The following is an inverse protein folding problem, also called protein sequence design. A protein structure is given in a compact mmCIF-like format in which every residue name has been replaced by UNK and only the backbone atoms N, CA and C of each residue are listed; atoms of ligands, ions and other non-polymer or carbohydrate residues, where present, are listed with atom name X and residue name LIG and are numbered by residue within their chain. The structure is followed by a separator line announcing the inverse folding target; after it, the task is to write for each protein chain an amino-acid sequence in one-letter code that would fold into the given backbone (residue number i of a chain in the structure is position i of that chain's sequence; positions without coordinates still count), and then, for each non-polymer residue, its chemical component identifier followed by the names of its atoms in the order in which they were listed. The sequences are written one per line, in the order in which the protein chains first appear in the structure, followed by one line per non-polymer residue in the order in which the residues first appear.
data_IF_942774740673
#
_entry.id   IF_942774740673
#
_cell.length_a   1.000
_cell.length_b   1.000
_cell.length_c   1.000
_cell.angle_alpha   90.00
_cell.angle_beta   90.00
_cell.angle_gamma   90.00
#
_symmetry.space_group_name_H-M   'P 1'
#
loop_
_entity.id
_entity.type
_entity.pdbx_description
1 polymer ?
#
# COMPACT_ATOMS: atom_id res chain seq x y z
N UNK A 1 0.31 8.06 -8.98
CA UNK A 1 0.53 6.75 -9.24
C UNK A 1 0.69 6.19 -10.79
N UNK A 2 0.80 6.32 -11.90
CA UNK A 2 0.24 6.01 -13.03
C UNK A 2 1.00 5.21 -13.45
N UNK A 3 0.50 4.33 -14.31
CA UNK A 3 0.66 2.82 -14.48
C UNK A 3 0.15 2.89 -16.18
N UNK A 4 1.02 2.66 -16.80
CA UNK A 4 0.85 2.91 -18.45
C UNK A 4 0.75 1.73 -18.83
N UNK A 5 0.39 0.34 -18.12
CA UNK A 5 0.90 -1.29 -19.40
C UNK A 5 -0.62 -1.59 -19.61
N UNK A 6 -0.52 -2.03 -20.68
CA UNK A 6 -1.93 -2.41 -21.51
C UNK A 6 -2.65 -3.55 -20.36
N UNK A 7 -2.31 -4.51 -19.71
CA UNK A 7 -2.64 -4.71 -18.64
C UNK A 7 -2.95 -4.27 -17.26
N UNK A 8 -2.05 -3.48 -16.90
CA UNK A 8 -2.13 -3.17 -15.34
C UNK A 8 -2.22 -1.83 -15.59
N UNK A 9 -2.61 -0.74 -16.54
CA UNK A 9 -3.00 0.31 -16.26
C UNK A 9 -4.05 0.65 -15.92
N UNK A 10 -4.32 1.78 -14.70
CA UNK A 10 -5.35 1.57 -14.27
C UNK A 10 -6.13 0.74 -13.14
N UNK A 11 -5.31 -0.50 -13.19
CA UNK A 11 -6.17 -1.06 -12.56
C UNK A 11 -5.25 -1.65 -11.45
N UNK A 12 -5.87 -1.21 -10.26
CA UNK A 12 -5.15 -1.77 -9.02
C UNK A 12 -5.77 -2.29 -8.28
N UNK A 13 -5.76 -3.59 -7.31
CA UNK A 13 -6.31 -4.21 -6.40
C UNK A 13 -5.59 -3.39 -5.40
N UNK A 14 -6.45 -2.63 -4.40
CA UNK A 14 -6.41 -2.37 -3.18
C UNK A 14 -6.87 -3.07 -2.24
N UNK A 15 -6.14 -3.75 -1.63
CA UNK A 15 -6.32 -4.61 -0.69
C UNK A 15 -5.71 -4.25 0.82
N UNK A 16 -6.72 -4.32 1.84
CA UNK A 16 -6.89 -3.55 3.18
C UNK A 16 -6.09 -5.13 4.25
N UNK A 17 -5.53 -4.92 4.74
CA UNK A 17 -5.12 -5.64 5.64
C UNK A 17 -4.90 -5.35 7.04
N UNK A 18 -5.15 -5.98 8.51
CA UNK A 18 -4.79 -5.64 9.37
C UNK A 18 -3.42 -5.34 10.31
N UNK A 19 -2.55 -6.37 9.26
CA UNK A 19 -0.68 -5.80 9.93
C UNK A 19 -0.04 -5.75 8.93
N UNK A 20 -0.02 -4.73 7.99
CA UNK A 20 1.16 -4.61 7.21
C UNK A 20 2.60 -4.41 7.51
N UNK A 21 3.17 -4.18 8.39
CA UNK A 21 4.32 -4.63 8.74
C UNK A 21 4.82 -6.26 8.44
N UNK A 22 3.37 -7.28 9.01
CA UNK A 22 4.11 -8.40 9.35
C UNK A 22 3.90 -8.86 7.53
N UNK A 23 3.04 -8.39 6.63
CA UNK A 23 2.64 -9.05 5.81
C UNK A 23 4.41 -8.26 4.33
N UNK A 24 4.71 -6.77 4.95
CA UNK A 24 6.09 -6.35 3.98
C UNK A 24 7.26 -7.23 4.52
N UNK A 25 7.57 -7.98 5.80
CA UNK A 25 8.12 -8.60 6.65
C UNK A 25 8.38 -10.31 5.38
N UNK A 26 7.20 -11.01 5.28
CA UNK A 26 7.25 -12.07 4.66
C UNK A 26 7.47 -11.88 3.78
N UNK A 27 7.27 -10.74 2.76
CA UNK A 27 7.17 -10.47 1.27
C UNK A 27 8.86 -10.12 1.23
N UNK A 28 9.68 -9.70 2.20
CA UNK A 28 11.04 -9.31 2.50
C UNK A 28 11.65 -11.03 2.49
N UNK A 29 11.03 -11.79 3.16
CA UNK A 29 11.68 -13.18 3.56
C UNK A 29 11.43 -14.22 2.11
N UNK A 30 10.55 -13.82 1.35
CA UNK A 30 10.55 -14.62 0.24
C UNK A 30 11.25 -13.87 -1.25
N UNK A 31 12.23 -12.61 -0.28
CA UNK A 31 12.72 -12.01 -1.90
C UNK A 31 11.79 -11.21 -3.03
N UNK A 32 10.79 -10.88 -2.46
CA UNK A 32 10.10 -10.14 -3.25
C UNK A 32 10.13 -8.97 -2.97
N UNK A 33 10.63 -7.98 -4.55
CA UNK A 33 10.66 -6.28 -4.06
C UNK A 33 9.67 -5.89 -4.01
N UNK A 34 9.70 -4.91 -3.52
CA UNK A 34 8.44 -3.70 -3.74
C UNK A 34 8.32 -2.84 -4.31
N UNK A 35 7.37 -2.89 -5.27
CA UNK A 35 7.59 -1.92 -6.54
C UNK A 35 7.65 -0.04 -5.76
N UNK A 36 6.61 -0.32 -5.00
CA UNK A 36 6.96 1.33 -3.92
C UNK A 36 7.04 0.70 -2.33
N UNK A 37 7.95 0.90 -1.68
CA UNK A 37 8.32 0.73 0.03
C UNK A 37 7.56 1.03 0.50
N UNK A 38 7.20 0.69 1.90
CA UNK A 38 5.96 0.99 2.60
C UNK A 38 6.45 2.22 3.39
N UNK A 39 5.04 3.01 3.08
CA UNK A 39 5.23 4.31 3.20
C UNK A 39 4.20 4.33 4.20
N UNK A 40 4.02 5.68 5.36
CA UNK A 40 3.10 6.01 6.54
C UNK A 40 2.62 7.30 5.85
N UNK A 41 1.44 7.49 6.23
CA UNK A 41 0.79 8.83 5.54
C UNK A 41 -0.07 9.42 6.26
N UNK A 42 -0.18 10.81 6.91
CA UNK A 42 -1.00 11.33 8.14
C UNK A 42 -1.70 12.61 6.67
N UNK A 43 -3.47 12.23 6.63
CA UNK A 43 -3.77 13.29 6.41
C UNK A 43 -4.39 14.32 7.04
N UNK A 44 -4.66 15.64 6.67
CA UNK A 44 -5.27 16.19 8.18
C UNK A 44 -6.58 16.59 7.12
N UNK A 45 -7.34 16.58 8.30
CA UNK A 45 -9.21 16.57 7.61
C UNK A 45 -9.55 17.34 8.58
N UNK A 46 -10.27 19.06 9.15
CA UNK A 46 -10.90 18.84 9.73
C UNK A 46 -9.82 19.25 10.62
N UNK A 47 -10.33 19.06 12.10
CA UNK A 47 -9.40 18.58 13.07
C UNK A 47 -9.23 17.42 13.88
N UNK A 48 -9.16 16.92 12.58
CA UNK A 48 -8.17 15.48 13.02
C UNK A 48 -7.50 14.97 11.90
N UNK A 49 -6.71 14.01 12.03
CA UNK A 49 -5.23 13.65 10.88
C UNK A 49 -5.80 12.19 10.93
N UNK A 50 -5.96 11.47 9.65
CA UNK A 50 -6.10 10.16 9.45
C UNK A 50 -4.98 9.57 8.52
N UNK A 51 -4.74 8.41 9.06
CA UNK A 51 -3.24 7.82 8.96
C UNK A 51 -3.27 6.38 8.54
N UNK A 52 -1.98 6.14 7.57
CA UNK A 52 -2.84 4.95 6.94
C UNK A 52 -1.47 4.53 6.47
N UNK A 53 -0.84 3.17 6.02
CA UNK A 53 0.49 2.66 5.80
C UNK A 53 0.17 1.86 4.25
N UNK A 54 0.83 1.83 3.78
CA UNK A 54 0.56 1.36 2.25
C UNK A 54 2.13 1.30 1.25
N UNK A 55 1.75 0.18 0.90
CA UNK A 55 3.19 -0.10 -0.15
C UNK A 55 2.41 -0.61 -1.55
N UNK A 56 3.21 -1.13 -2.70
CA UNK A 56 2.79 -1.88 -3.45
C UNK A 56 4.19 -2.74 -4.46
N UNK A 57 2.96 -3.83 -4.67
CA UNK A 57 3.80 -5.05 -5.79
C UNK A 57 3.31 -5.17 -6.26
N UNK A 58 4.36 -6.12 -7.43
CA UNK A 58 4.09 -6.12 -8.44
C UNK A 58 3.90 -7.83 -8.61
N UNK A 59 2.93 -8.52 -8.66
CA UNK A 59 2.81 -9.82 -8.89
C UNK A 59 3.42 -10.49 -10.50
N UNK A 60 3.92 -11.69 -10.15
CA UNK A 60 4.16 -12.57 -11.87
C UNK A 60 3.60 -12.11 -12.87
N UNK A 61 2.14 -11.70 -13.16
CA UNK A 61 1.80 -11.81 -13.94
C UNK A 61 1.70 -10.17 -14.31
N UNK A 62 2.14 -8.98 -13.65
CA UNK A 62 1.74 -8.36 -13.34
C UNK A 62 1.05 -7.07 -13.27
N UNK A 63 0.22 -7.57 -12.26
CA UNK A 63 -0.99 -7.06 -11.61
C UNK A 63 0.00 -6.11 -10.90
N UNK A 64 -0.64 -4.99 -10.53
CA UNK A 64 -0.40 -4.00 -9.39
C UNK A 64 -1.38 -4.41 -8.43
N UNK A 65 -0.64 -4.56 -7.18
CA UNK A 65 -1.17 -5.06 -6.15
C UNK A 65 -1.26 -3.97 -5.00
N UNK A 66 -1.78 -3.19 -4.42
CA UNK A 66 -1.41 -1.62 -3.11
C UNK A 66 -2.34 -2.62 -2.01
N UNK A 67 -1.38 -2.32 -0.94
CA UNK A 67 -1.75 -3.31 0.12
C UNK A 67 -1.40 -2.21 1.07
N UNK A 68 -2.74 -1.82 1.93
CA UNK A 68 -3.06 -0.60 2.95
C UNK A 68 -3.47 -1.11 4.22
N UNK A 69 -3.12 -0.40 5.76
CA UNK A 69 -3.40 -0.59 6.60
C UNK A 69 -4.01 1.19 7.12
N UNK A 70 -4.89 1.08 7.31
CA UNK A 70 -5.67 1.89 8.26
C UNK A 70 -4.80 2.76 9.48
N UNK A 71 -4.33 2.87 10.04
CA UNK A 71 -4.16 3.90 11.04
C UNK A 71 -4.79 4.52 12.20
N UNK A 72 -6.32 4.39 11.55
CA UNK A 72 -7.32 5.33 12.24
C UNK A 72 -6.72 7.13 12.39
N UNK A 73 -7.36 7.69 13.27
CA UNK A 73 -7.60 8.66 13.39
C UNK A 73 -6.66 9.38 14.57
N UNK A 74 -6.19 10.71 14.89
CA UNK A 74 -5.77 11.53 16.00
C UNK A 74 -6.87 13.18 16.13
N UNK A 75 -6.63 13.60 17.24
CA UNK A 75 -7.53 14.99 16.81
C UNK A 75 -6.09 15.43 17.38
N UNK A 76 -6.08 16.61 16.14
CA UNK A 76 -4.96 17.64 16.14
C UNK A 76 -5.08 18.64 17.29
#
# INVERSE_FOLDING_TARGET
YELEYPFGRGVNFSIETDDIDKLVSNLEKANISLLCPLEERWYKKDNMEHGEKHFIVMDPDGYILRFMQDLGQKTI
#
